data_IF_969519091679
#
_entry.id   IF_969519091679
#
_cell.length_a   1.000
_cell.length_b   1.000
_cell.length_c   1.000
_cell.angle_alpha   90.00
_cell.angle_beta   90.00
_cell.angle_gamma   90.00
#
_symmetry.space_group_name_H-M   'P 1'
#
loop_
_entity.id
_entity.type
_entity.pdbx_description
1 polymer ?
#
# COMPACT_ATOMS: atom_id res chain seq x y z
N UNK A 1 14.56 32.80 3.28
CA UNK A 1 13.54 33.04 4.12
C UNK A 1 13.87 31.71 4.60
N UNK A 2 15.28 30.67 4.46
CA UNK A 2 15.16 29.23 5.34
C UNK A 2 16.90 29.57 5.52
N UNK A 3 17.30 30.49 5.56
CA UNK A 3 18.69 30.78 5.30
C UNK A 3 20.03 29.66 5.16
N UNK A 4 19.02 28.46 4.09
CA UNK A 4 19.95 27.80 3.40
C UNK A 4 20.95 28.15 2.71
N UNK A 5 22.18 27.34 2.75
CA UNK A 5 23.15 27.22 1.47
C UNK A 5 22.32 26.96 0.35
N UNK A 6 23.26 27.14 -0.87
CA UNK A 6 22.56 27.01 -2.12
C UNK A 6 22.57 25.39 -2.27
N UNK A 7 23.90 24.84 -1.72
CA UNK A 7 23.84 23.20 -2.33
C UNK A 7 22.37 22.47 -1.19
N UNK A 8 22.50 22.97 -0.26
CA UNK A 8 21.11 22.59 0.65
C UNK A 8 19.81 22.71 0.44
N UNK A 9 19.71 24.03 -0.22
CA UNK A 9 18.38 24.43 -0.74
C UNK A 9 18.37 23.37 -2.40
N UNK A 10 19.63 22.99 -3.31
CA UNK A 10 19.40 22.48 -4.31
C UNK A 10 18.99 20.84 -3.87
N UNK A 11 19.61 20.58 -3.28
CA UNK A 11 19.45 19.00 -2.48
C UNK A 11 18.14 18.69 -1.83
N UNK A 12 17.19 20.02 -1.04
CA UNK A 12 16.21 19.66 -0.92
C UNK A 12 14.64 19.81 -2.40
N UNK A 13 15.22 20.84 -2.88
CA UNK A 13 14.42 20.93 -3.88
C UNK A 13 14.42 19.38 -5.16
N UNK A 14 15.67 19.00 -4.96
CA UNK A 14 15.81 17.71 -5.92
C UNK A 14 15.01 16.44 -4.68
N UNK A 15 15.11 16.50 -3.70
CA UNK A 15 14.78 15.68 -2.63
C UNK A 15 13.07 15.55 -2.82
N UNK A 16 12.26 16.25 -2.32
CA UNK A 16 10.98 17.19 -3.15
C UNK A 16 10.53 16.34 -4.33
N UNK A 17 10.88 17.07 -5.17
CA UNK A 17 10.76 16.71 -6.81
C UNK A 17 11.29 14.86 -7.08
N UNK A 18 12.15 14.37 -6.17
CA UNK A 18 12.24 12.96 -6.58
C UNK A 18 11.16 11.89 -5.77
N UNK A 19 10.85 12.94 -4.41
CA UNK A 19 9.65 11.80 -3.82
C UNK A 19 8.29 12.07 -4.44
N UNK A 20 7.64 13.19 -4.68
CA UNK A 20 6.83 13.67 -5.59
C UNK A 20 6.99 12.46 -6.97
N UNK A 21 7.92 12.20 -7.60
CA UNK A 21 8.35 10.95 -8.89
C UNK A 21 8.05 9.82 -8.47
N UNK A 22 8.63 9.60 -6.69
CA UNK A 22 8.28 8.33 -6.65
C UNK A 22 6.64 8.11 -6.31
N UNK A 23 6.08 9.12 -5.55
CA UNK A 23 4.75 8.97 -5.25
C UNK A 23 3.64 8.19 -6.67
N UNK A 24 4.12 9.12 -7.51
CA UNK A 24 3.39 9.39 -8.81
C UNK A 24 3.89 8.38 -9.65
N UNK A 25 5.33 7.61 -9.70
CA UNK A 25 5.24 6.12 -10.24
C UNK A 25 4.73 5.27 -9.10
N UNK A 26 4.35 4.73 -7.49
CA UNK A 26 3.82 4.40 -6.77
C UNK A 26 2.73 4.42 -7.45
N UNK A 27 1.67 5.48 -7.85
CA UNK A 27 0.01 5.39 -8.20
C UNK A 27 -0.10 4.88 -9.36
N UNK A 28 1.10 5.00 -10.10
CA UNK A 28 1.01 4.26 -12.08
C UNK A 28 1.39 3.15 -11.62
N UNK A 29 2.04 2.19 -10.93
CA UNK A 29 2.51 1.07 -11.51
C UNK A 29 1.18 0.35 -10.42
N UNK A 30 1.11 0.69 -9.02
CA UNK A 30 0.28 -0.07 -8.34
C UNK A 30 -1.59 0.08 -8.48
N UNK A 31 -2.00 0.64 -9.32
CA UNK A 31 -3.58 1.18 -9.55
C UNK A 31 -4.10 -0.20 -9.79
N UNK A 32 -3.48 -1.20 -10.76
CA UNK A 32 -4.18 -2.19 -11.23
C UNK A 32 -4.04 -2.94 -9.66
N UNK A 33 -3.45 -2.61 -9.16
CA UNK A 33 -3.56 -3.76 -7.41
C UNK A 33 -5.13 -3.32 -6.49
N UNK A 34 -5.20 -2.35 -6.74
CA UNK A 34 -7.01 -1.99 -6.47
C UNK A 34 -8.34 -1.86 -6.89
N UNK A 35 -7.99 -1.74 -8.02
CA UNK A 35 -9.26 -1.23 -9.12
C UNK A 35 -9.49 -2.51 -10.17
N UNK A 36 -8.37 -3.72 -10.34
CA UNK A 36 -8.71 -4.12 -11.56
C UNK A 36 -9.50 -5.36 -11.28
N UNK A 37 -9.64 -5.62 -9.91
CA UNK A 37 -11.14 -6.81 -9.88
C UNK A 37 -12.10 -5.93 -9.90
N UNK A 38 -12.56 -4.84 -9.73
CA UNK A 38 -14.54 -4.04 -9.72
C UNK A 38 -14.16 -3.69 -11.09
N UNK A 39 -13.32 -3.46 -12.14
CA UNK A 39 -13.28 -2.83 -13.69
C UNK A 39 -13.03 -4.24 -14.63
N UNK A 40 -12.56 -5.41 -13.90
CA UNK A 40 -12.86 -6.61 -14.36
C UNK A 40 -13.99 -7.32 -14.42
N UNK A 41 -14.57 -7.36 -13.20
CA UNK A 41 -16.32 -7.57 -13.34
C UNK A 41 -17.14 -6.70 -13.67
N UNK A 42 -16.73 -5.95 -14.65
CA UNK A 42 -17.54 -4.64 -14.97
C UNK A 42 -18.22 -3.97 -13.96
N UNK A 43 -17.68 -4.14 -12.89
CA UNK A 43 -18.71 -3.07 -11.50
C UNK A 43 -18.51 -1.97 -11.78
N UNK A 44 -17.53 -1.43 -12.30
CA UNK A 44 -17.31 0.37 -12.55
C UNK A 44 -16.36 0.20 -13.77
N UNK A 45 -16.77 0.89 -14.53
CA UNK A 45 -15.44 1.46 -15.71
C UNK A 45 -14.48 2.29 -15.01
N UNK A 46 -13.59 1.75 -15.98
CA UNK A 46 -12.05 2.24 -15.82
C UNK A 46 -11.71 3.85 -15.26
N UNK A 47 -12.82 4.58 -15.82
CA UNK A 47 -12.48 6.16 -15.47
C UNK A 47 -12.94 6.46 -13.90
N UNK A 48 -13.65 6.14 -14.00
CA UNK A 48 -14.52 5.33 -12.49
C UNK A 48 -13.70 5.53 -10.94
N UNK A 49 -13.00 3.93 -11.50
CA UNK A 49 -12.18 3.59 -10.82
C UNK A 49 -10.85 4.55 -10.60
N UNK A 50 -10.20 5.04 -11.58
CA UNK A 50 -8.94 6.22 -11.41
C UNK A 50 -9.69 7.16 -10.03
N UNK A 51 -10.72 7.63 -10.31
CA UNK A 51 -11.29 8.82 -9.97
C UNK A 51 -11.31 8.40 -7.95
N UNK A 52 -12.29 7.50 -7.69
CA UNK A 52 -12.18 6.78 -6.58
C UNK A 52 -11.11 5.93 -6.27
N UNK A 53 -9.96 5.67 -7.13
CA UNK A 53 -8.74 5.22 -6.14
C UNK A 53 -8.17 6.25 -5.60
N UNK A 54 -7.98 7.42 -6.89
CA UNK A 54 -7.34 8.84 -6.22
C UNK A 54 -7.55 9.03 -5.00
N UNK A 55 -8.98 9.07 -5.00
CA UNK A 55 -9.39 10.14 -3.34
C UNK A 55 -9.13 9.36 -2.52
N UNK A 56 -9.36 7.92 -2.51
CA UNK A 56 -8.94 7.11 -0.97
C UNK A 56 -7.68 6.68 -1.24
N UNK A 57 -7.17 6.95 -2.10
CA UNK A 57 -5.37 7.07 -2.11
C UNK A 57 -4.83 7.88 -0.75
N UNK A 58 -5.41 8.87 -1.31
CA UNK A 58 -4.84 9.94 -0.64
C UNK A 58 -5.44 9.97 0.52
N UNK A 59 -6.65 9.61 1.15
CA UNK A 59 -7.19 10.05 2.53
C UNK A 59 -6.50 8.34 3.11
N UNK A 60 -6.14 7.11 2.74
CA UNK A 60 -5.51 6.43 3.33
C UNK A 60 -4.32 6.86 3.43
N UNK A 61 -3.35 7.94 2.64
CA UNK A 61 -2.09 7.95 2.57
C UNK A 61 -2.19 9.05 3.94
N UNK A 62 -3.08 10.39 4.13
CA UNK A 62 -2.87 11.05 5.08
C UNK A 62 -3.71 10.21 6.43
N UNK A 63 -4.07 9.71 6.25
CA UNK A 63 -5.28 9.29 7.71
C UNK A 63 -4.45 7.87 8.59
N UNK A 64 -3.43 7.04 7.84
CA UNK A 64 -3.20 5.88 8.07
C UNK A 64 -1.72 5.31 7.54
N UNK A 65 -0.80 7.00 6.74
CA UNK A 65 0.28 6.26 6.40
C UNK A 65 1.44 6.72 7.22
N UNK A 66 1.17 7.38 8.44
CA UNK A 66 2.76 7.16 9.55
C UNK A 66 3.33 6.38 9.63
N UNK A 67 2.71 5.23 10.12
CA UNK A 67 3.22 4.25 10.46
C UNK A 67 4.80 3.71 9.45
N UNK A 68 4.14 3.73 8.33
CA UNK A 68 5.32 2.87 7.27
C UNK A 68 6.24 4.01 7.51
N UNK A 69 6.05 4.98 7.12
CA UNK A 69 6.91 6.38 6.64
C UNK A 69 8.01 5.93 7.94
N UNK A 70 7.49 6.07 9.19
CA UNK A 70 8.26 5.91 10.17
C UNK A 70 10.05 4.87 10.21
N UNK A 71 9.01 3.88 9.83
CA UNK A 71 10.35 2.63 9.58
C UNK A 71 10.91 2.54 8.67
N UNK A 72 10.53 3.19 7.43
CA UNK A 72 11.16 3.60 5.80
C UNK A 72 12.16 5.08 5.83
N UNK A 73 11.82 5.77 6.84
CA UNK A 73 12.51 6.57 7.47
C UNK A 73 13.82 6.73 8.03
N UNK A 74 13.93 5.81 9.43
CA UNK A 74 15.02 5.31 10.29
C UNK A 74 14.87 3.68 9.94
N UNK A 75 14.52 2.73 9.74
CA UNK A 75 14.03 1.30 10.32
C UNK A 75 15.73 0.92 9.67
N UNK A 76 16.34 1.25 8.37
CA UNK A 76 17.10 0.12 7.41
C UNK A 76 18.51 0.08 7.79
N UNK A 77 19.05 1.22 8.68
CA UNK A 77 20.79 1.60 8.83
C UNK A 77 20.57 3.08 10.01
N UNK A 78 21.58 2.70 10.85
CA UNK A 78 22.27 3.57 11.41
C UNK A 78 22.57 5.10 10.84
N UNK A 79 22.00 5.95 11.43
CA UNK A 79 22.39 7.28 10.59
C UNK A 79 23.98 7.83 11.40
N UNK A 80 24.45 7.67 12.54
CA UNK A 80 25.40 7.79 13.21
C UNK A 80 26.50 7.99 12.31
N UNK A 81 27.48 6.32 11.68
CA UNK A 81 28.70 6.49 11.11
C UNK A 81 28.18 7.34 9.47
N UNK A 82 27.56 7.48 8.88
CA UNK A 82 27.16 8.33 7.93
C UNK A 82 28.39 9.54 7.87
N UNK A 83 28.75 10.16 6.86
CA UNK A 83 29.80 11.33 7.04
C UNK A 83 29.28 12.63 7.75
N UNK A 84 28.28 12.87 6.95
CA UNK A 84 27.53 14.12 7.39
C UNK A 84 26.04 14.15 7.22
N UNK A 85 25.26 14.90 7.52
CA UNK A 85 23.84 15.50 7.39
C UNK A 85 23.94 15.51 5.93
N UNK A 86 24.68 16.31 5.01
CA UNK A 86 24.93 16.28 3.57
C UNK A 86 24.77 14.89 2.93
N UNK A 87 25.76 13.69 3.69
CA UNK A 87 25.52 12.82 3.02
C UNK A 87 24.19 11.98 3.01
N UNK A 88 24.03 12.16 4.28
CA UNK A 88 22.50 11.36 4.64
C UNK A 88 21.45 11.69 3.49
N UNK A 89 21.27 12.98 3.24
CA UNK A 89 20.63 13.71 2.40
C UNK A 89 20.43 12.85 0.93
N UNK A 90 21.89 13.20 0.60
CA UNK A 90 22.18 12.73 -1.31
C UNK A 90 21.74 10.88 -0.75
N UNK A 91 22.09 10.55 0.02
CA UNK A 91 21.71 9.11 0.18
C UNK A 91 20.64 8.44 0.21
N UNK A 92 19.36 9.30 0.89
CA UNK A 92 18.19 8.95 0.74
C UNK A 92 17.43 9.70 -0.56
N UNK A 93 17.88 11.26 -1.41
CA UNK A 93 17.74 11.12 -2.65
C UNK A 93 18.17 10.01 -4.00
N UNK A 94 19.58 9.43 -3.57
CA UNK A 94 19.55 8.45 -4.41
C UNK A 94 18.69 7.79 -4.72
N UNK A 95 18.14 6.96 -3.31
CA UNK A 95 17.71 5.46 -3.24
C UNK A 95 15.65 6.17 -3.95
N UNK A 96 15.32 7.20 -3.19
CA UNK A 96 14.11 7.65 -3.90
C UNK A 96 14.49 7.49 -5.30
N UNK A 97 15.36 8.43 -5.44
CA UNK A 97 15.17 8.54 -7.15
C UNK A 97 15.70 7.34 -8.20
N UNK A 98 16.44 6.35 -7.52
CA UNK A 98 17.22 5.12 -7.94
C UNK A 98 15.25 4.16 -8.03
N UNK A 99 14.82 4.31 -6.80
CA UNK A 99 13.71 3.39 -6.92
C UNK A 99 12.25 3.89 -8.23
N UNK A 100 12.41 4.89 -7.98
CA UNK A 100 11.41 6.05 -8.76
C UNK A 100 11.61 5.49 -10.35
N UNK A 101 13.28 5.59 -10.86
CA UNK A 101 13.57 5.05 -12.26
C UNK A 101 13.03 3.47 -12.19
N UNK A 102 13.81 2.31 -11.52
CA UNK A 102 13.59 1.06 -11.97
C UNK A 102 12.06 1.06 -12.02
N UNK A 103 10.78 1.98 -11.05
CA UNK A 103 9.40 1.85 -11.41
C UNK A 103 9.00 2.18 -12.64
N UNK A 104 9.53 3.62 -12.86
CA UNK A 104 9.54 4.23 -14.65
C UNK A 104 9.78 3.19 -15.33
N UNK A 105 10.56 2.55 -15.30
CA UNK A 105 10.60 1.02 -16.50
C UNK A 105 9.60 0.64 -16.33
N UNK A 106 9.57 -0.25 -15.43
CA UNK A 106 8.76 -1.31 -15.18
C UNK A 106 7.55 -0.94 -15.15
N UNK A 107 7.26 0.65 -15.07
CA UNK A 107 5.51 0.38 -15.56
C UNK A 107 5.71 0.96 -16.96
N UNK A 108 5.94 1.25 -17.86
CA UNK A 108 6.66 1.56 -18.99
C UNK A 108 6.35 0.31 -20.05
N UNK A 109 7.18 -0.68 -19.39
CA UNK A 109 6.99 -2.00 -19.80
C UNK A 109 5.39 -2.61 -19.28
N UNK A 110 4.55 -2.39 -18.25
CA UNK A 110 3.35 -2.78 -17.92
C UNK A 110 3.88 -3.77 -16.89
N UNK A 111 4.75 -3.39 -16.57
CA UNK A 111 4.74 -5.07 -15.21
C UNK A 111 4.97 -4.31 -14.01
N UNK A 112 3.82 -5.41 -13.10
CA UNK A 112 3.21 -5.20 -11.37
C UNK A 112 4.86 -5.48 -11.37
N UNK A 113 5.14 -4.30 -10.06
CA UNK A 113 6.71 -4.87 -9.05
C UNK A 113 6.20 -3.63 -8.40
N UNK A 114 7.19 -4.70 -6.81
CA UNK A 114 7.11 -4.21 -5.63
C UNK A 114 7.85 -2.70 -5.64
N UNK A 115 6.94 -1.84 -5.41
CA UNK A 115 7.48 -0.17 -5.19
C UNK A 115 8.69 -0.15 -3.54
N UNK A 116 7.70 -1.03 -2.77
CA UNK A 116 8.68 -0.86 -1.23
C UNK A 116 9.86 -1.98 -1.59
N UNK A 117 9.65 -3.05 -2.16
CA UNK A 117 11.00 -3.50 -2.37
C UNK A 117 12.11 -3.03 -2.80
N UNK A 118 12.19 -1.69 -4.26
CA UNK A 118 12.73 -0.78 -4.99
C UNK A 118 12.86 0.31 -4.04
N UNK A 119 12.16 0.98 -3.09
CA UNK A 119 12.82 1.73 -1.82
C UNK A 119 13.75 1.15 -1.06
N UNK A 120 13.09 0.03 -0.22
CA UNK A 120 14.25 -0.51 0.97
C UNK A 120 15.65 -1.15 0.22
N UNK A 121 15.32 -1.53 -1.30
CA UNK A 121 16.53 -2.21 -2.16
C UNK A 121 17.39 -0.37 -1.98
N UNK A 122 16.82 0.24 -2.41
CA UNK A 122 17.56 1.55 -2.54
C UNK A 122 18.47 1.84 -1.13
N UNK A 123 17.68 1.78 -0.44
CA UNK A 123 18.08 2.65 0.75
C UNK A 123 19.03 1.22 1.25
N UNK A 124 18.64 0.34 0.92
CA UNK A 124 20.13 -0.92 1.79
C UNK A 124 20.79 -0.69 1.16
N UNK A 125 20.98 -0.18 -0.47
CA UNK A 125 22.23 -0.30 -1.06
C UNK A 125 23.23 1.17 -0.43
N UNK A 126 22.49 1.96 -0.69
CA UNK A 126 23.49 3.44 -0.07
C UNK A 126 23.67 2.84 1.36
N UNK A 127 22.91 2.68 2.21
CA UNK A 127 23.71 2.20 3.71
C UNK A 127 24.79 0.84 3.61
N UNK A 128 24.42 0.00 2.78
CA UNK A 128 25.46 -0.98 2.79
C UNK A 128 27.16 -0.31 1.90
N UNK A 129 26.87 0.48 1.26
CA UNK A 129 28.13 1.14 0.71
C UNK A 129 28.65 2.24 1.91
N UNK A 130 27.94 2.70 2.68
CA UNK A 130 28.42 3.23 4.11
C UNK A 130 29.17 2.19 4.69
N UNK A 131 28.39 1.23 5.13
CA UNK A 131 28.94 0.06 6.09
C UNK A 131 30.39 -0.33 5.37
N UNK A 132 30.57 -0.43 4.29
CA UNK A 132 31.45 -1.33 3.37
C UNK A 132 33.10 -0.24 3.47
N UNK A 133 32.31 1.07 3.10
CA UNK A 133 33.55 2.37 3.30
C UNK A 133 34.17 2.58 4.42
N UNK A 134 33.34 2.35 5.55
CA UNK A 134 33.91 2.58 6.67
C UNK A 134 32.79 2.64 7.80
N UNK A 135 32.01 2.23 7.67
CA UNK A 135 31.02 2.21 8.88
C UNK A 135 30.82 1.13 9.50
N UNK A 136 30.96 -0.24 8.94
CA UNK A 136 31.20 -1.39 9.38
C UNK A 136 29.46 -1.90 9.52
N UNK A 137 29.59 -3.34 9.49
CA UNK A 137 28.58 -4.27 8.72
C UNK A 137 27.46 -4.27 9.24
N UNK A 138 28.00 -3.59 11.50
CA UNK A 138 26.49 -2.69 12.69
C UNK A 138 26.06 -2.26 12.30
N UNK A 139 26.11 -1.32 11.87
CA UNK A 139 25.12 -0.08 10.73
C UNK A 139 23.71 -0.77 10.52
N UNK A 140 24.21 -1.52 10.03
CA UNK A 140 22.72 -2.23 9.19
C UNK A 140 22.44 -2.79 10.50
N UNK A 141 20.72 -2.62 10.28
CA UNK A 141 19.45 -2.66 11.00
C UNK A 141 18.94 -4.27 10.44
N UNK A 142 20.14 -5.27 10.67
CA UNK A 142 19.84 -6.27 10.65
C UNK A 142 18.45 -6.96 10.75
N UNK A 143 18.02 -6.58 12.10
CA UNK A 143 16.95 -7.09 13.12
C UNK A 143 15.54 -6.56 12.29
N UNK A 144 15.66 -5.60 11.86
CA UNK A 144 14.67 -4.46 11.02
C UNK A 144 14.45 -4.85 9.84
N UNK A 145 15.43 -5.19 8.95
CA UNK A 145 15.49 -5.94 7.44
C UNK A 145 14.88 -7.12 7.95
N UNK A 146 15.57 -7.82 8.66
CA UNK A 146 14.71 -9.43 8.95
C UNK A 146 13.24 -9.70 9.24
N UNK A 147 12.50 -8.57 9.48
CA UNK A 147 11.13 -8.05 9.87
C UNK A 147 10.65 -7.46 8.47
N UNK A 148 10.86 -6.80 7.88
CA UNK A 148 10.36 -6.13 6.48
C UNK A 148 10.59 -7.45 5.82
N UNK A 149 11.95 -8.19 5.14
CA UNK A 149 11.90 -9.55 4.37
C UNK A 149 10.62 -10.49 4.88
N UNK A 150 10.73 -11.10 6.43
CA UNK A 150 9.65 -11.57 6.64
C UNK A 150 8.08 -11.49 6.40
N UNK A 151 7.69 -9.61 6.29
CA UNK A 151 6.56 -9.24 6.31
C UNK A 151 6.16 -9.21 4.87
N UNK A 152 7.31 -9.03 4.07
CA UNK A 152 7.37 -9.72 2.03
C UNK A 152 7.15 -11.34 1.80
N UNK A 153 7.39 -12.52 2.38
CA UNK A 153 6.73 -13.36 2.60
C UNK A 153 5.80 -13.97 2.87
N UNK A 154 5.17 -13.18 4.32
CA UNK A 154 4.19 -13.78 5.08
C UNK A 154 2.78 -12.89 4.67
N UNK A 155 2.86 -11.45 4.12
CA UNK A 155 1.60 -10.76 3.34
C UNK A 155 0.86 -11.76 2.31
N UNK A 156 1.70 -12.31 1.20
CA UNK A 156 0.85 -12.98 0.15
C UNK A 156 -0.03 -14.17 1.29
N UNK A 157 0.51 -14.62 2.14
CA UNK A 157 -0.13 -16.04 2.92
C UNK A 157 -0.69 -15.58 3.46
N UNK A 158 -0.84 -14.35 4.28
CA UNK A 158 -2.23 -13.57 5.07
C UNK A 158 -3.31 -13.27 4.04
N UNK A 159 -2.97 -12.51 2.54
CA UNK A 159 -3.74 -12.03 1.75
C UNK A 159 -4.50 -13.75 1.29
N UNK A 160 -3.89 -14.30 1.09
CA UNK A 160 -4.51 -16.16 0.27
C UNK A 160 -5.25 -16.70 1.59
N UNK A 161 -4.73 -16.70 2.70
CA UNK A 161 -5.54 -17.38 3.93
C UNK A 161 -7.15 -15.92 3.99
N UNK A 162 -6.66 -15.23 4.33
CA UNK A 162 -7.89 -14.14 4.93
C UNK A 162 -9.39 -14.07 3.53
N UNK A 163 -8.47 -14.31 2.10
CA UNK A 163 -9.84 -14.17 1.09
C UNK A 163 -10.10 -15.70 0.60
N UNK A 164 -9.46 -16.89 1.42
CA UNK A 164 -9.79 -18.11 1.53
C UNK A 164 -10.46 -18.34 2.30
N UNK A 165 -10.67 -17.76 3.73
CA UNK A 165 -11.45 -18.00 4.69
C UNK A 165 -13.00 -17.25 4.49
N UNK A 166 -12.96 -15.82 4.06
CA UNK A 166 -13.94 -15.03 3.85
C UNK A 166 -14.76 -15.75 2.41
N UNK A 167 -13.99 -16.45 1.80
CA UNK A 167 -14.66 -17.17 0.27
C UNK A 167 -15.45 -18.14 0.71
N UNK A 168 -15.17 -18.79 1.48
CA UNK A 168 -15.54 -19.94 2.56
C UNK A 168 -16.54 -19.86 3.28
N UNK A 169 -16.67 -18.57 4.21
CA UNK A 169 -17.80 -18.13 5.06
C UNK A 169 -19.14 -17.76 4.02
N UNK A 170 -18.43 -17.10 2.92
CA UNK A 170 -19.80 -17.03 1.50
C UNK A 170 -20.48 -18.19 1.58
N UNK A 171 -19.27 -19.24 0.40
CA UNK A 171 -19.89 -20.19 0.71
C UNK A 171 -20.70 -21.24 1.27
N UNK A 172 -20.12 -21.16 2.93
CA UNK A 172 -21.56 -22.01 4.03
C UNK A 172 -22.57 -21.51 4.20
N UNK A 173 -22.56 -19.66 4.38
CA UNK A 173 -23.31 -19.11 5.16
C UNK A 173 -24.25 -19.09 4.04
N UNK A 174 -24.08 -18.53 2.70
CA UNK A 174 -25.04 -17.97 1.67
C UNK A 174 -25.55 -19.56 0.03
N UNK A 175 -24.39 -19.59 0.03
CA UNK A 175 -24.43 -20.30 -1.16
C UNK A 175 -25.25 -22.07 -0.59
N UNK A 176 -24.79 -22.03 0.49
CA UNK A 176 -25.60 -23.40 0.84
C UNK A 176 -26.36 -23.57 1.85
N UNK A 177 -27.38 -22.31 1.70
CA UNK A 177 -28.77 -21.90 2.71
C UNK A 177 -29.77 -22.18 1.58
N UNK A 178 -30.98 -22.43 2.30
CA UNK A 178 -32.30 -22.63 1.45
C UNK A 178 -32.88 -21.58 0.49
N UNK A 179 -32.43 -20.69 1.10
CA UNK A 179 -32.70 -19.08 0.00
C UNK A 179 -31.16 -18.54 0.20
N UNK A 180 -30.08 -18.53 -1.19
CA UNK A 180 -29.08 -17.85 -0.91
C UNK A 180 -29.16 -16.56 -1.19
N UNK A 181 -30.35 -15.67 -2.11
CA UNK A 181 -30.63 -14.33 -2.12
C UNK A 181 -31.07 -13.83 -0.77
N UNK A 182 -32.32 -14.25 -0.20
CA UNK A 182 -32.49 -13.80 1.04
C UNK A 182 -31.15 -13.94 2.04
N UNK A 183 -30.75 -14.73 1.97
CA UNK A 183 -29.54 -15.19 3.10
C UNK A 183 -28.29 -13.95 2.98
N UNK A 184 -28.03 -13.77 1.78
CA UNK A 184 -26.82 -12.95 1.27
C UNK A 184 -27.48 -11.16 1.72
N UNK A 185 -28.65 -10.71 1.48
CA UNK A 185 -29.28 -9.70 2.27
C UNK A 185 -28.78 -9.36 3.29
N UNK A 186 -29.60 -10.35 4.28
CA UNK A 186 -29.21 -10.81 5.52
C UNK A 186 -27.55 -10.20 5.99
N UNK A 187 -26.50 -10.95 4.99
CA UNK A 187 -25.30 -10.91 5.28
C UNK A 187 -24.88 -9.72 4.88
N UNK A 188 -25.06 -8.79 4.09
CA UNK A 188 -24.19 -7.85 3.69
C UNK A 188 -23.91 -6.87 4.85
N UNK A 189 -24.72 -6.42 6.19
CA UNK A 189 -24.07 -5.70 7.41
C UNK A 189 -23.19 -5.88 8.02
N UNK A 190 -23.31 -7.66 7.84
CA UNK A 190 -21.55 -8.51 8.33
C UNK A 190 -20.46 -8.15 7.98
N UNK A 191 -20.87 -8.45 6.43
CA UNK A 191 -19.53 -7.89 5.74
C UNK A 191 -18.85 -6.50 5.64
N UNK A 192 -19.90 -5.56 5.21
CA UNK A 192 -19.61 -4.43 5.67
C UNK A 192 -19.17 -3.85 6.91
N UNK A 193 -19.97 -4.33 8.32
CA UNK A 193 -19.25 -3.92 9.08
C UNK A 193 -18.58 -4.69 9.86
N UNK A 194 -17.54 -5.23 9.29
CA UNK A 194 -16.39 -6.39 9.73
C UNK A 194 -15.40 -5.24 8.69
N UNK A 195 -15.78 -5.16 7.30
CA UNK A 195 -14.50 -3.64 6.80
C UNK A 195 -14.55 -2.56 7.17
N UNK A 196 -15.73 -1.61 7.73
CA UNK A 196 -15.84 -0.79 8.53
C UNK A 196 -15.09 -0.87 9.68
N UNK A 197 -15.51 -2.33 10.75
CA UNK A 197 -14.31 -2.51 11.65
C UNK A 197 -12.95 -1.92 11.64
N UNK A 198 -12.96 -3.10 10.59
CA UNK A 198 -11.23 -2.73 10.41
C UNK A 198 -10.51 -1.77 10.15
N UNK A 199 -11.38 -0.58 9.12
CA UNK A 199 -10.97 0.49 8.86
C UNK A 199 -10.92 1.60 9.38
N UNK A 200 -12.06 1.35 11.28
CA UNK A 200 -11.89 2.09 11.89
C UNK A 200 -10.89 2.32 12.97
N UNK A 201 -10.39 0.46 13.00
CA UNK A 201 -9.15 0.33 14.22
C UNK A 201 -7.87 0.81 13.55
N UNK A 202 -7.76 0.76 12.51
CA UNK A 202 -6.75 1.80 11.90
C UNK A 202 -6.39 3.48 11.92
N UNK A 203 -7.47 4.14 11.79
CA UNK A 203 -7.79 4.94 12.09
C UNK A 203 -7.77 5.54 13.55
N UNK A 204 -7.87 4.43 13.97
CA UNK A 204 -7.61 5.01 15.94
C UNK A 204 -6.78 4.33 16.69
N UNK A 205 -5.91 3.44 15.72
CA UNK A 205 -4.80 2.40 16.68
C UNK A 205 -3.12 3.46 16.45
N UNK A 206 -2.72 3.69 17.80
CA UNK A 206 -1.36 4.44 17.72
C UNK A 206 -1.60 5.73 16.79
N UNK A 207 -2.13 6.55 16.24
CA UNK A 207 -2.17 7.38 14.84
C UNK A 207 -2.48 8.76 15.69
N UNK A 208 -1.99 9.87 14.67
CA UNK A 208 -2.14 11.36 14.90
C UNK A 208 -3.76 11.56 15.14
N UNK A 209 -4.59 10.53 14.74
CA UNK A 209 -6.11 10.85 14.48
C UNK A 209 -6.72 10.76 15.82
N UNK A 210 -5.98 9.71 16.51
CA UNK A 210 -6.82 9.09 17.55
C UNK A 210 -6.24 10.15 18.37
N UNK A 211 -5.04 11.13 18.78
CA UNK A 211 -4.37 11.83 19.42
C UNK A 211 -5.36 13.72 19.75
N UNK A 212 -5.54 13.81 18.27
CA UNK A 212 -6.43 14.58 18.27
C UNK A 212 -7.83 14.80 18.88
N UNK A 213 -8.12 13.36 18.33
CA UNK A 213 -9.92 13.09 19.10
C UNK A 213 -9.73 12.81 20.54
N UNK A 214 -9.00 11.83 21.21
CA UNK A 214 -9.31 12.22 22.03
C UNK A 214 -7.96 11.99 23.36
N UNK A 215 -7.15 13.08 22.61
CA UNK A 215 -6.08 13.87 23.57
C UNK A 215 -4.73 12.83 23.70
N UNK A 216 -4.75 11.90 23.11
CA UNK A 216 -3.63 10.56 23.25
C UNK A 216 -3.61 9.16 22.69
N UNK A 217 -2.84 9.15 21.97
CA UNK A 217 -2.49 7.67 21.45
C UNK A 217 -3.08 6.46 21.65
N UNK A 218 -4.39 6.19 21.19
CA UNK A 218 -4.36 5.06 21.67
C UNK A 218 -4.39 3.46 21.49
N UNK A 219 -4.10 2.59 22.11
CA UNK A 219 -3.22 1.36 22.35
C UNK A 219 -4.61 0.57 21.84
N UNK A 220 -4.07 -0.88 21.35
CA UNK A 220 -4.90 -2.19 20.54
C UNK A 220 -6.31 -1.73 21.15
N UNK A 221 -6.28 -2.31 22.59
CA UNK A 221 -8.00 -2.87 23.17
C UNK A 221 -8.75 -1.27 22.84
N UNK A 222 -7.90 -0.40 23.15
CA UNK A 222 -9.17 1.03 23.71
C UNK A 222 -9.37 1.14 21.45
N UNK A 223 -8.84 1.12 21.27
CA UNK A 223 -8.99 1.51 19.40
C UNK A 223 -9.89 0.55 18.54
N UNK A 224 -9.65 -1.32 19.38
CA UNK A 224 -10.95 -1.91 19.04
C UNK A 224 -12.65 -1.98 19.78
N UNK A 225 -12.17 -1.37 21.36
CA UNK A 225 -13.56 -1.27 21.50
C UNK A 225 -14.18 -0.16 20.54
N UNK A 226 -13.58 0.71 20.71
CA UNK A 226 -14.39 1.92 19.73
C UNK A 226 -15.00 1.81 18.57
N UNK A 227 -13.66 0.87 18.07
CA UNK A 227 -14.24 0.79 16.13
C UNK A 227 -15.68 -0.12 16.22
N UNK A 228 -15.57 -0.99 17.52
CA UNK A 228 -16.60 -2.24 16.98
C UNK A 228 -18.19 -1.49 16.65
N UNK A 229 -18.47 -0.41 17.37
CA UNK A 229 -19.93 0.22 17.60
C UNK A 229 -20.04 0.99 16.33
N UNK A 230 -18.83 1.37 15.80
CA UNK A 230 -18.80 2.19 14.44
C UNK A 230 -19.27 1.14 13.23
N UNK A 231 -17.98 -0.07 13.46
CA UNK A 231 -18.18 -0.71 12.37
C UNK A 231 -19.56 -1.52 12.18
N UNK A 232 -20.28 -1.76 13.92
CA UNK A 232 -21.99 -2.12 13.64
C UNK A 232 -22.53 -1.04 12.90
N UNK A 233 -22.75 0.33 13.28
CA UNK A 233 -23.41 0.60 12.94
C UNK A 233 -23.33 1.51 11.03
N UNK A 234 -22.16 1.63 10.76
CA UNK A 234 -22.23 1.89 9.54
C UNK A 234 -22.14 0.59 8.27
N UNK A 235 -21.80 -0.38 9.14
CA UNK A 235 -22.46 -1.80 8.34
C UNK A 235 -24.21 -2.31 7.86
N UNK A 236 -24.95 -1.30 9.70
CA UNK A 236 -26.03 -1.63 9.25
C UNK A 236 -26.72 -0.65 8.30
N UNK A 237 -26.30 0.36 8.91
CA UNK A 237 -26.78 1.87 7.55
C UNK A 237 -26.21 1.53 5.99
N UNK A 238 -25.26 1.32 5.82
CA UNK A 238 -24.21 0.87 4.82
C UNK A 238 -25.27 -0.49 3.92
N UNK A 239 -26.39 -1.20 4.78
CA UNK A 239 -27.16 -2.27 4.23
C UNK A 239 -27.75 -1.31 2.80
N UNK A 240 -28.18 -0.29 2.80
CA UNK A 240 -29.82 0.38 2.25
C UNK A 240 -29.39 0.90 1.24
N UNK A 241 -27.90 1.45 0.91
CA UNK A 241 -27.52 1.89 -0.40
C UNK A 241 -27.64 0.65 -0.78
N UNK A 242 -26.69 -0.40 -0.68
CA UNK A 242 -26.24 -1.99 -1.30
C UNK A 242 -27.57 -2.25 -2.14
N UNK A 243 -28.32 -2.94 -0.65
CA UNK A 243 -29.28 -3.66 -1.65
C UNK A 243 -30.62 -2.90 -2.19
N UNK A 244 -30.52 -0.93 -2.43
CA UNK A 244 -31.36 -0.62 -3.01
C UNK A 244 -31.92 -1.01 -4.45
N UNK A 245 -33.42 -1.50 -4.49
CA UNK A 245 -33.23 -1.59 -6.24
C UNK A 245 -33.32 -2.90 -6.80
N UNK A 246 -32.91 -3.83 -5.93
CA UNK A 246 -32.42 -5.16 -6.22
C UNK A 246 -33.70 -6.11 -5.48
N UNK A 247 -34.06 -6.55 -6.84
CA UNK A 247 -35.54 -7.14 -6.54
C UNK A 247 -34.93 -8.95 -7.09
N UNK A 248 -35.74 -9.83 -6.46
CA UNK A 248 -35.25 -11.22 -6.90
C UNK A 248 -35.52 -11.65 -8.59
N UNK A 249 -35.06 -11.73 -9.60
CA UNK A 249 -35.15 -13.05 -10.71
C UNK A 249 -34.84 -14.05 -10.86
N UNK A 250 -33.65 -14.51 -10.11
CA UNK A 250 -32.63 -16.18 -10.45
C UNK A 250 -31.76 -15.88 -9.36
N UNK A 251 -31.68 -17.00 -8.97
CA UNK A 251 -31.47 -17.08 -7.05
C UNK A 251 -29.89 -16.98 -7.33
N UNK A 252 -29.04 -17.14 -8.14
CA UNK A 252 -27.49 -17.21 -7.95
C UNK A 252 -26.85 -16.50 -8.21
N UNK A 253 -27.80 -15.57 -9.84
CA UNK A 253 -27.27 -14.45 -10.39
C UNK A 253 -27.79 -12.97 -9.55
N UNK A 254 -28.53 -12.86 -8.72
CA UNK A 254 -29.16 -11.80 -7.72
C UNK A 254 -28.20 -12.42 -6.70
N UNK A 255 -27.55 -12.87 -5.91
CA UNK A 255 -26.41 -12.99 -5.09
C UNK A 255 -25.07 -12.21 -5.76
N UNK A 256 -24.87 -12.47 -6.88
CA UNK A 256 -23.54 -11.96 -7.95
C UNK A 256 -24.44 -10.66 -8.06
N UNK A 257 -25.32 -10.30 -8.47
CA UNK A 257 -25.71 -8.29 -7.86
C UNK A 257 -25.38 -7.69 -6.61
N UNK A 258 -26.15 -8.35 -5.74
CA UNK A 258 -25.40 -7.83 -4.43
C UNK A 258 -23.93 -7.65 -4.10
N UNK A 259 -22.82 -9.11 -4.43
CA UNK A 259 -21.62 -8.93 -4.68
C UNK A 259 -21.12 -7.93 -5.23
N UNK A 260 -21.72 -7.55 -6.48
CA UNK A 260 -21.07 -6.21 -7.71
C UNK A 260 -20.68 -5.52 -6.78
N UNK A 261 -21.94 -4.90 -5.99
CA UNK A 261 -22.57 -3.75 -5.11
C UNK A 261 -21.12 -3.94 -4.17
N UNK A 262 -20.89 -4.59 -3.19
CA UNK A 262 -20.31 -4.83 -1.98
C UNK A 262 -18.89 -4.76 -2.70
N UNK A 263 -18.18 -5.72 -3.45
CA UNK A 263 -17.29 -5.45 -4.99
C UNK A 263 -16.82 -4.08 -4.44
N UNK A 264 -17.29 -3.07 -5.34
CA UNK A 264 -17.16 -1.64 -5.24
C UNK A 264 -16.58 -1.06 -3.91
N UNK A 265 -17.36 -1.32 -2.96
CA UNK A 265 -16.87 -0.86 -1.69
C UNK A 265 -15.72 -1.51 -1.33
N UNK A 266 -15.14 -2.71 -1.28
CA UNK A 266 -14.09 -4.00 -0.93
C UNK A 266 -12.80 -3.06 -1.91
N UNK A 267 -13.23 -2.51 -3.31
CA UNK A 267 -11.79 -2.22 -4.02
C UNK A 267 -11.68 -1.02 -3.32
N UNK A 268 -12.62 -0.33 -2.77
CA UNK A 268 -12.84 1.48 -2.12
C UNK A 268 -11.20 0.98 -0.97
N UNK A 269 -11.71 0.11 -0.14
CA UNK A 269 -11.22 -0.39 1.00
C UNK A 269 -9.89 -0.77 0.44
N UNK A 270 -9.67 -1.69 -0.44
CA UNK A 270 -8.22 -1.63 -1.03
C UNK A 270 -7.40 -0.51 -1.69
N UNK A 271 -8.29 0.42 -2.16
CA UNK A 271 -7.76 1.55 -2.61
C UNK A 271 -7.31 2.45 -1.23
N UNK A 272 -7.82 2.29 -0.18
CA UNK A 272 -7.44 2.83 0.94
C UNK A 272 -6.38 2.60 2.10
N UNK A 273 -6.34 0.98 1.74
CA UNK A 273 -5.36 0.52 2.11
C UNK A 273 -3.63 0.99 1.68
N UNK A 274 -3.67 0.53 0.15
CA UNK A 274 -2.96 0.59 -0.49
C UNK A 274 -2.38 2.14 -0.08
N UNK A 275 -2.99 3.25 -0.07
CA UNK A 275 -2.55 4.47 0.02
C UNK A 275 -2.19 4.53 1.40
N UNK A 276 -2.57 4.23 2.45
CA UNK A 276 -2.00 3.81 3.83
C UNK A 276 -0.69 3.12 3.62
N UNK A 277 -0.47 2.19 3.07
CA UNK A 277 0.90 1.15 2.96
C UNK A 277 2.12 2.35 2.51
N UNK A 278 1.44 2.72 0.99
CA UNK A 278 2.61 2.97 0.27
C UNK A 278 2.64 4.60 0.37
N UNK A 279 2.14 5.16 0.12
CA UNK A 279 2.78 6.34 0.77
C UNK A 279 4.54 6.76 1.61
N UNK A 280 4.34 5.86 2.64
CA UNK A 280 6.16 5.91 3.22
C UNK A 280 6.87 5.89 2.31
N UNK A 281 6.78 4.83 1.33
CA UNK A 281 8.03 4.66 0.19
C UNK A 281 8.45 5.85 -0.08
N UNK A 282 7.42 6.82 -0.66
CA UNK A 282 7.85 7.92 -1.32
C UNK A 282 8.43 9.48 -0.35
N UNK A 283 7.13 9.05 0.95
CA UNK A 283 7.85 10.57 2.42
C UNK A 283 8.87 10.13 3.03
N UNK A 284 9.03 8.55 3.29
CA UNK A 284 9.83 8.39 4.54
C UNK A 284 11.35 9.07 4.02
N UNK A 285 12.14 9.02 2.66
CA UNK A 285 13.00 9.30 1.95
C UNK A 285 13.42 10.74 2.17
N UNK A 286 11.97 11.01 1.72
CA UNK A 286 11.79 12.73 1.79
C UNK A 286 12.30 13.49 3.07
N UNK A 287 11.50 12.71 4.24
CA UNK A 287 11.42 13.05 5.55
C UNK A 287 13.40 13.28 6.10
N UNK A 288 13.88 12.30 5.84
CA UNK A 288 15.15 12.26 5.64
C UNK A 288 15.81 13.31 5.15
N UNK A 289 15.67 13.53 3.74
CA UNK A 289 16.33 14.59 3.40
C UNK A 289 15.93 16.00 3.60
N UNK A 290 14.38 16.41 4.19
CA UNK A 290 14.28 16.96 4.50
C UNK A 290 14.88 17.90 6.11
N UNK A 291 14.89 17.11 7.09
CA UNK A 291 15.64 16.89 7.95
C UNK A 291 17.29 16.78 8.05
N UNK A 292 17.71 16.81 7.26
CA UNK A 292 19.11 16.50 7.25
C UNK A 292 19.52 17.74 6.05
N UNK A 293 18.32 18.27 5.65
CA UNK A 293 19.19 19.64 4.70
C UNK A 293 18.61 21.44 5.75
N UNK A 294 17.40 20.89 6.34
CA UNK A 294 17.76 21.72 7.92
C UNK A 294 17.80 21.51 9.16
N UNK A 295 18.69 21.23 9.36
CA UNK A 295 19.84 20.85 10.79
C UNK A 295 19.25 21.77 11.83
N UNK A 296 18.91 21.15 12.98
CA UNK A 296 18.53 22.27 13.84
C UNK A 296 17.92 23.35 14.23
N UNK A 297 16.91 23.96 12.84
CA UNK A 297 15.99 25.02 12.82
C UNK A 297 14.38 24.76 13.81
N UNK A 298 14.83 23.01 13.73
CA UNK A 298 13.04 22.88 13.88
C UNK A 298 12.42 22.63 12.58
N UNK A 299 11.56 21.68 12.02
CA UNK A 299 10.91 21.94 10.74
C UNK A 299 10.12 22.27 10.54
N UNK A 300 10.09 23.80 9.88
CA UNK A 300 8.72 24.57 9.61
C UNK A 300 7.63 23.66 9.63
N UNK A 301 6.29 24.27 10.06
CA UNK A 301 5.58 23.82 10.05
C UNK A 301 4.61 23.03 8.40
N UNK A 302 4.91 24.03 7.44
CA UNK A 302 4.96 23.26 5.87
C UNK A 302 5.75 22.01 5.65
N UNK A 303 6.88 21.61 6.71
CA UNK A 303 7.36 20.23 6.04
C UNK A 303 7.09 19.23 7.59
N UNK A 304 6.08 19.37 8.22
CA UNK A 304 5.39 18.71 8.98
C UNK A 304 4.60 17.62 8.06
N UNK A 305 4.87 16.30 9.20
CA UNK A 305 4.44 14.73 8.49
C UNK A 305 3.19 14.75 7.82
N UNK A 306 2.42 15.41 8.52
CA UNK A 306 0.85 15.40 7.49
C UNK A 306 1.02 16.22 6.27
N UNK A 307 1.35 17.36 5.92
CA UNK A 307 2.04 17.91 5.05
C UNK A 307 2.63 17.00 3.79
N UNK A 308 3.54 16.62 4.28
CA UNK A 308 4.72 15.16 3.49
C UNK A 308 3.58 14.05 2.94
N UNK A 309 3.11 14.08 3.93
CA UNK A 309 1.92 12.68 3.51
C UNK A 309 1.07 13.20 2.57
N UNK A 310 0.27 14.57 2.83
CA UNK A 310 -0.67 14.68 1.50
C UNK A 310 -0.26 15.27 -0.09
N UNK A 311 0.98 15.56 0.41
CA UNK A 311 2.03 15.68 -1.12
C UNK A 311 2.47 14.64 -1.62
N UNK A 312 2.68 13.44 -0.90
CA UNK A 312 2.47 11.86 -1.50
C UNK A 312 1.23 11.27 -1.67
N UNK A 313 0.66 11.43 -1.11
CA UNK A 313 -0.94 10.99 -1.56
C UNK A 313 -1.46 11.85 -2.85
N UNK A 314 -1.20 13.28 -2.90
CA UNK A 314 -1.33 13.60 -4.22
C UNK A 314 -0.72 13.06 -5.55
N UNK A 315 0.60 13.05 -5.16
CA UNK A 315 1.17 12.19 -5.93
C UNK A 315 0.83 11.30 -6.48
N UNK A 316 0.63 9.89 -5.67
CA UNK A 316 -0.13 9.04 -5.45
C UNK A 316 -1.62 8.80 -6.94
N UNK A 317 -2.07 9.97 -6.66
CA UNK A 317 -3.35 10.51 -7.01
C UNK A 317 -2.95 10.97 -8.68
N UNK A 318 -1.81 11.97 -8.84
CA UNK A 318 -1.38 12.18 -10.20
C UNK A 318 -1.02 10.72 -11.39
N UNK A 319 -0.07 9.66 -10.24
CA UNK A 319 -0.12 8.52 -10.76
C UNK A 319 -0.82 7.85 -11.82
N UNK A 320 -2.16 7.93 -10.42
CA UNK A 320 -3.00 7.17 -11.06
C UNK A 320 -3.78 7.28 -12.05
N UNK A 321 -4.00 8.64 -11.98
CA UNK A 321 -4.22 9.98 -13.29
C UNK A 321 -3.81 9.39 -14.32
N UNK A 322 -2.65 9.41 -14.54
CA UNK A 322 -1.86 9.29 -15.85
C UNK A 322 -1.08 8.46 -16.56
N UNK A 323 -1.02 7.61 -15.39
CA UNK A 323 0.04 6.53 -15.84
C UNK A 323 -1.27 4.84 -15.18
N UNK A 324 -1.54 5.33 -14.33
CA UNK A 324 -2.40 4.01 -13.83
C UNK A 324 -2.62 3.02 -15.23
N UNK A 325 -3.26 3.84 -16.10
CA UNK A 325 -4.04 2.69 -17.29
C UNK A 325 -2.88 1.87 -17.62
N UNK A 326 -1.07 1.86 -17.99
CA UNK A 326 -0.36 0.92 -18.11
C UNK A 326 -0.44 -0.58 -18.08
N UNK A 327 -0.64 -0.31 -16.27
CA UNK A 327 -0.50 -1.71 -15.52
C UNK A 327 -2.31 -2.05 -15.64
N UNK A 328 -2.80 -1.59 -15.31
CA UNK A 328 -4.39 -1.67 -14.96
C UNK A 328 -5.03 -2.74 -16.45
N UNK A 329 -4.65 -2.33 -17.67
CA UNK A 329 -5.14 -3.11 -18.85
C UNK A 329 -4.25 -4.45 -18.64
N UNK A 330 -3.27 -4.81 -18.30
CA UNK A 330 -2.65 -6.50 -18.09
C UNK A 330 -2.78 -6.75 -17.30
N UNK A 331 -3.11 -6.23 -15.76
CA UNK A 331 -3.64 -7.21 -14.76
C UNK A 331 -5.02 -7.51 -14.51
N UNK A 332 -6.03 -6.57 -15.08
CA UNK A 332 -7.58 -6.64 -15.16
C UNK A 332 -7.69 -8.03 -16.09
N UNK A 333 -7.01 -8.09 -17.11
CA UNK A 333 -7.39 -9.47 -17.72
C UNK A 333 -7.17 -10.72 -17.53
N UNK A 334 -5.81 -10.77 -16.27
CA UNK A 334 -5.82 -12.21 -15.43
C UNK A 334 -6.95 -12.09 -14.62
N UNK A 335 -7.72 -11.27 -14.02
CA UNK A 335 -9.04 -11.51 -13.09
C UNK A 335 -9.98 -11.40 -13.66
N UNK A 336 -10.58 -10.63 -14.73
CA UNK A 336 -11.50 -10.86 -15.37
C UNK A 336 -12.50 -12.13 -15.26
N UNK A 337 -12.32 -12.95 -15.24
CA UNK A 337 -12.79 -14.51 -15.21
C UNK A 337 -13.14 -14.77 -14.14
N UNK A 338 -12.78 -13.86 -12.49
CA UNK A 338 -13.42 -13.67 -11.22
C UNK A 338 -15.20 -13.36 -11.16
N UNK A 339 -16.07 -13.82 -10.65
CA UNK A 339 -17.19 -13.67 -10.35
C UNK A 339 -17.12 -12.26 -9.30
N UNK A 340 -17.92 -11.83 -8.79
CA UNK A 340 -18.12 -10.74 -7.71
C UNK A 340 -17.88 -11.06 -6.46
N UNK A 341 -18.52 -12.56 -6.10
CA UNK A 341 -18.33 -12.78 -4.73
C UNK A 341 -16.60 -13.08 -4.99
N UNK A 342 -16.11 -13.64 -5.65
CA UNK A 342 -14.39 -13.76 -5.70
C UNK A 342 -13.63 -12.33 -5.70
N UNK A 343 -14.20 -11.54 -6.21
CA UNK A 343 -13.44 -10.62 -6.32
C UNK A 343 -13.77 -9.51 -4.89
N UNK A 344 -14.68 -9.58 -4.34
CA UNK A 344 -14.93 -8.87 -2.84
C UNK A 344 -13.99 -10.02 -2.08
N UNK A 345 -13.78 -11.32 -2.33
CA UNK A 345 -13.27 -11.79 -1.10
C UNK A 345 -11.38 -11.73 -1.46
N UNK A 346 -10.98 -11.60 -2.54
CA UNK A 346 -9.81 -10.98 -2.93
C UNK A 346 -9.22 -9.81 -2.25
N UNK A 347 -10.42 -8.73 -2.72
CA UNK A 347 -10.19 -7.18 -2.18
C UNK A 347 -10.36 -7.30 -0.82
N UNK A 348 -10.77 -7.98 0.23
CA UNK A 348 -10.62 -7.81 1.47
C UNK A 348 -9.96 -8.38 2.16
N UNK A 349 -9.51 -9.77 1.26
CA UNK A 349 -7.81 -10.46 2.04
C UNK A 349 -6.94 -9.67 1.67
N UNK A 350 -6.95 -8.79 0.58
CA UNK A 350 -5.90 -8.12 0.47
C UNK A 350 -5.61 -6.62 1.32
N UNK A 351 -7.04 -6.03 0.92
CA UNK A 351 -6.65 -4.95 1.51
C UNK A 351 -6.39 -5.11 3.53
N UNK A 352 -7.49 -6.15 4.26
CA UNK A 352 -7.02 -6.46 5.57
C UNK A 352 -5.30 -6.68 6.02
N UNK A 353 -4.43 -7.12 4.58
CA UNK A 353 -3.68 -7.65 5.22
C UNK A 353 -2.72 -6.19 5.11
N UNK A 354 -3.02 -5.83 4.19
CA UNK A 354 -2.53 -3.84 3.36
C UNK A 354 -2.44 -3.31 4.56
N UNK A 355 -4.12 -3.35 5.43
CA UNK A 355 -3.83 -2.37 6.59
C UNK A 355 -3.78 -2.79 8.02
N UNK A 356 -3.33 -3.61 8.34
CA UNK A 356 -3.01 -4.39 9.08
C UNK A 356 -1.24 -4.34 9.13
N UNK A 357 -0.70 -4.79 7.91
CA UNK A 357 1.04 -4.04 8.05
C UNK A 357 0.90 -2.96 8.02
N UNK A 358 0.05 -1.99 7.79
CA UNK A 358 0.36 -0.65 7.52
C UNK A 358 0.30 -0.21 9.42
N UNK A 359 -0.76 -0.38 9.77
CA UNK A 359 -0.90 -0.58 11.18
C UNK A 359 0.42 -0.37 12.32
N UNK A 360 1.19 -1.72 11.73
CA UNK A 360 2.34 -2.23 12.09
C UNK A 360 3.58 -1.58 11.65
N UNK A 361 3.52 -0.40 10.67
CA UNK A 361 4.33 -0.13 10.08
C UNK A 361 5.33 -0.81 9.13
N UNK A 362 4.95 -1.68 9.25
CA UNK A 362 5.59 -2.54 7.91
C UNK A 362 5.73 -2.43 6.16
N UNK A 363 6.47 -1.88 5.91
CA UNK A 363 6.60 -1.40 4.37
C UNK A 363 6.57 -3.12 3.45
N UNK A 364 4.90 -3.69 3.07
CA UNK A 364 4.64 -4.75 2.11
C UNK A 364 4.63 -4.25 0.82
N UNK A 365 4.46 -5.17 0.14
CA UNK A 365 4.28 -5.71 -1.66
C UNK A 365 2.92 -5.85 -1.64
N UNK A 366 1.86 -4.66 -1.98
CA UNK A 366 0.57 -4.51 -2.60
C UNK A 366 0.14 -6.14 -3.49
N UNK A 367 1.05 -5.86 -4.73
CA UNK A 367 0.93 -7.05 -5.86
C UNK A 367 1.51 -8.17 -5.33
N UNK A 368 2.18 -8.05 -4.61
CA UNK A 368 1.98 -9.78 -3.83
C UNK A 368 1.00 -10.28 -2.91
N UNK A 369 0.52 -8.97 -2.12
CA UNK A 369 -0.73 -9.27 -1.33
C UNK A 369 -2.01 -9.75 -2.11
N UNK A 370 -2.33 -8.99 -3.00
CA UNK A 370 -3.16 -9.11 -4.07
C UNK A 370 -3.60 -11.13 -5.01
N UNK A 371 -2.16 -11.06 -5.34
CA UNK A 371 -1.67 -11.86 -5.92
C UNK A 371 -1.70 -13.16 -4.72
N UNK A 372 -1.59 -13.16 -3.68
CA UNK A 372 -1.79 -14.10 -3.08
C UNK A 372 -3.30 -14.26 -2.34
N UNK A 373 -4.22 -12.96 -2.16
CA UNK A 373 -5.32 -13.28 -1.84
C UNK A 373 -6.22 -14.35 -3.51
N UNK A 374 -5.72 -13.32 -4.74
CA UNK A 374 -6.05 -15.00 -5.79
C UNK A 374 -5.81 -16.18 -5.90
N UNK A 375 -4.70 -16.36 -5.15
CA UNK A 375 -4.51 -17.71 -5.21
C UNK A 375 -5.31 -18.80 -4.07
N UNK A 376 -5.81 -17.56 -3.07
CA UNK A 376 -6.36 -18.22 -1.80
C UNK A 376 -7.89 -18.38 -2.27
N UNK A 377 -8.59 -17.60 -2.96
CA UNK A 377 -9.99 -18.06 -3.83
C UNK A 377 -10.07 -19.05 -4.66
N UNK A 378 -8.96 -19.37 -5.53
CA UNK A 378 -7.93 -20.33 -6.07
C UNK A 378 -8.12 -22.13 -4.93
N UNK A 379 -7.67 -21.84 -4.22
CA UNK A 379 -7.46 -22.69 -3.78
C UNK A 379 -8.72 -23.00 -3.08
N UNK A 380 -9.46 -22.16 -2.62
CA UNK A 380 -10.94 -22.25 -1.82
C UNK A 380 -12.01 -23.45 -3.27
N UNK A 381 -11.25 -23.81 -4.29
CA UNK A 381 -12.40 -24.01 -5.26
C UNK A 381 -11.74 -25.65 -5.67
N UNK A 382 -10.30 -25.65 -5.40
CA UNK A 382 -9.94 -27.26 -5.38
C UNK A 382 -8.36 -26.82 -5.60
N UNK A 383 -7.09 -27.95 -5.95
CA UNK A 383 -5.74 -27.54 -5.85
C UNK A 383 -5.65 -27.80 -7.57
N UNK A 384 -6.38 -28.56 -8.44
CA UNK A 384 -5.84 -28.45 -9.82
C UNK A 384 -5.87 -27.27 -10.48
N UNK A 385 -6.18 -25.66 -9.71
CA UNK A 385 -6.37 -24.49 -10.40
C UNK A 385 -5.01 -23.61 -10.26
N UNK A 386 -3.86 -24.37 -9.72
CA UNK A 386 -2.53 -23.71 -9.12
C UNK A 386 -1.68 -23.46 -10.76
N UNK A 387 -1.28 -22.52 -10.92
CA UNK A 387 -0.10 -22.06 -11.64
C UNK A 387 0.82 -21.30 -10.55
N UNK A 388 1.60 -22.63 -10.63
CA UNK A 388 3.14 -22.48 -9.85
C UNK A 388 4.03 -21.38 -10.39
N UNK A 389 3.80 -21.18 -11.81
CA UNK A 389 4.88 -19.57 -12.91
C UNK A 389 4.17 -18.46 -12.17
N UNK A 390 3.44 -18.17 -11.14
CA UNK A 390 2.31 -17.21 -10.48
C UNK A 390 3.96 -16.40 -9.34
N UNK A 391 3.82 -17.97 -8.30
CA UNK A 391 5.02 -17.97 -7.33
C UNK A 391 6.50 -17.64 -8.18
N UNK A 392 6.86 -18.70 -9.45
CA UNK A 392 8.04 -18.19 -9.88
C UNK A 392 8.43 -16.23 -9.88
N UNK A 393 7.25 -16.28 -10.84
CA UNK A 393 6.96 -14.80 -11.16
C UNK A 393 7.15 -14.11 -9.58
N UNK A 394 6.40 -13.90 -8.60
CA UNK A 394 6.81 -13.51 -7.19
C UNK A 394 8.07 -13.03 -6.93
N UNK A 395 9.37 -14.55 -7.03
CA UNK A 395 10.59 -14.75 -6.31
C UNK A 395 11.43 -14.15 -7.64
N UNK A 396 11.37 -14.22 -8.52
CA UNK A 396 12.45 -13.17 -9.69
C UNK A 396 11.91 -12.31 -9.63
N UNK A 397 10.97 -11.56 -9.83
CA UNK A 397 10.95 -9.75 -9.47
C UNK A 397 11.30 -9.30 -7.98
N UNK A 398 11.73 -10.33 -6.91
CA UNK A 398 12.00 -9.94 -6.11
C UNK A 398 13.74 -9.80 -6.45
N UNK A 399 14.22 -11.21 -6.48
CA UNK A 399 15.58 -10.91 -7.08
C UNK A 399 16.25 -10.34 -7.84
N UNK A 400 15.10 -9.65 -8.97
CA UNK A 400 15.77 -8.08 -9.64
C UNK A 400 15.42 -6.95 -9.08
N UNK A 401 14.21 -6.97 -8.67
CA UNK A 401 13.92 -5.60 -8.32
C UNK A 401 15.10 -4.76 -6.77
N UNK A 402 15.27 -5.70 -5.96
CA UNK A 402 15.88 -5.31 -4.77
C UNK A 402 17.61 -4.54 -5.19
N UNK A 403 18.48 -5.86 -5.52
CA UNK A 403 19.69 -5.72 -6.36
C UNK A 403 19.66 -4.42 -7.24
N UNK A 404 18.92 -4.24 -8.32
CA UNK A 404 18.79 -3.14 -9.43
C UNK A 404 18.46 -1.85 -8.59
N UNK A 405 17.44 -1.28 -7.79
CA UNK A 405 17.51 -0.27 -6.82
C UNK A 405 18.67 -0.07 -6.01
N UNK A 406 19.12 -1.10 -5.27
CA UNK A 406 20.70 -1.31 -4.50
C UNK A 406 21.79 -0.54 -5.60
N UNK A 407 21.56 -1.24 -6.45
CA UNK A 407 23.47 -0.35 -7.23
C UNK A 407 22.34 0.59 -7.54
N UNK A 408 21.38 1.26 -8.33
CA UNK A 408 21.08 2.25 -9.05
C UNK A 408 21.23 3.46 -7.96
N UNK A 409 20.93 3.02 -6.24
CA UNK A 409 21.27 4.55 -5.90
C UNK A 409 22.34 4.53 -4.89
N UNK A 410 23.50 2.93 -5.38
CA UNK A 410 25.07 3.21 -4.98
C UNK A 410 25.81 4.28 -6.22
N UNK A 411 25.26 4.18 -7.31
CA UNK A 411 25.55 4.58 -8.22
C UNK A 411 25.66 6.12 -8.34
N UNK A 412 24.03 6.29 -8.40
CA UNK A 412 23.38 8.04 -7.94
C UNK A 412 24.40 8.46 -7.24
N UNK A 413 24.20 7.97 -5.69
CA UNK A 413 24.93 8.71 -4.45
C UNK A 413 26.22 8.58 -4.90
N UNK A 414 26.95 8.14 -5.47
CA UNK A 414 28.67 8.03 -6.21
C UNK A 414 28.98 9.40 -7.41
N UNK A 415 27.49 9.42 -7.44
CA UNK A 415 27.88 10.62 -8.45
C UNK A 415 27.35 11.84 -7.70
N UNK A 416 26.47 11.71 -7.16
CA UNK A 416 26.02 12.98 -6.32
C UNK A 416 26.97 13.80 -5.19
N UNK A 417 28.12 12.76 -5.00
CA UNK A 417 28.91 13.07 -4.01
C UNK A 417 30.27 13.81 -4.45
N UNK A 418 30.65 13.71 -5.78
CA UNK A 418 31.76 14.07 -6.54
C UNK A 418 31.53 15.93 -6.60
N UNK A 419 30.36 16.33 -6.49
CA UNK A 419 30.13 17.74 -6.67
C UNK A 419 29.74 18.49 -5.14
N UNK A 420 30.27 18.05 -4.22
CA UNK A 420 30.28 18.47 -2.60
C UNK A 420 31.43 18.47 -2.28
#
# INVERSE_FOLDING_TARGET
MLGLSTLAAVILLAGLASGLYMAWNIGANDLANSMSSAVGAEAITYKQAVIIASILAVSGAIFAGEHVTQTVQVGIFDTEPVPSQTHLALGALAAVTAAGIWITIATWKSMPISTSHSIVGGMFGFGLLIAITGGGLGMISWGTLGRIVLSWLTSPIFGALGAFLVFKLIVYLIFNSEDPFLTSKKAVPFFLGATMFIVSVSLLYNTTLSERIFGERLGAFRAILYALPVGAILGFLGKYPVLKGIESNDGIDDVESIFKRLQILTSCYVAFSFGANNVGNAVGPVVLVVQNTLPGQGLPWFFSNEILLTVGGLGLALGIMTWGYKVIQTVGFQITTLTNTRGFSVDFGAATTMLVAAMFGMPISTSHTVVGSVLGVGFARGVEAIDLSVIKRIVVSWLITVPVAAMTSVVLYTIMVQFI
#
